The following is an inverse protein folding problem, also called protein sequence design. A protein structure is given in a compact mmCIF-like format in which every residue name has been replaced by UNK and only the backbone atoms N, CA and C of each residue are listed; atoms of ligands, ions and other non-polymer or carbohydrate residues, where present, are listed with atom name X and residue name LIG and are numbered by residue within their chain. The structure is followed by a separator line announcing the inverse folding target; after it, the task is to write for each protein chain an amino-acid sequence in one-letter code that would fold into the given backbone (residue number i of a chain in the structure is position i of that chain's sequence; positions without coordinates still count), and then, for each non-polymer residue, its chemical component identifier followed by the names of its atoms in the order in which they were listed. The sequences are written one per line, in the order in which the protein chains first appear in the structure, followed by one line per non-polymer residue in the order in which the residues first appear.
data_IF_058687216717
#
_entry.id   IF_058687216717
#
_cell.length_a   1.000
_cell.length_b   1.000
_cell.length_c   1.000
_cell.angle_alpha   90.00
_cell.angle_beta   90.00
_cell.angle_gamma   90.00
#
_symmetry.space_group_name_H-M   'P 1'
#
loop_
_entity.id
_entity.type
_entity.pdbx_description
1 polymer ?
#
# COMPACT_ATOMS: atom_id res chain seq x y z
N UNK A 1 -4.18 -0.80 21.21
CA UNK A 1 -4.09 -0.91 19.45
C UNK A 1 -2.72 -1.50 19.54
N UNK A 2 -2.87 -2.65 18.63
CA UNK A 2 -1.36 -3.63 18.10
C UNK A 2 -1.42 -3.49 16.34
N UNK A 3 -0.03 -3.51 16.42
CA UNK A 3 0.31 -3.61 14.91
C UNK A 3 0.55 -4.77 14.96
N UNK A 4 0.71 -5.85 13.92
CA UNK A 4 1.41 -7.33 13.40
C UNK A 4 1.48 -7.07 12.08
N UNK A 5 2.88 -7.78 11.94
CA UNK A 5 3.44 -8.15 10.78
C UNK A 5 2.75 -9.70 10.29
N UNK A 6 1.90 -10.15 10.55
CA UNK A 6 1.00 -11.73 10.53
C UNK A 6 -0.40 -11.23 10.09
N UNK A 7 -1.20 -12.22 9.42
CA UNK A 7 -2.32 -12.56 9.20
C UNK A 7 -2.95 -13.98 10.18
N UNK A 8 -3.96 -13.86 10.49
CA UNK A 8 -4.81 -15.14 10.66
C UNK A 8 -5.81 -15.38 9.17
N UNK A 9 -5.97 -16.50 8.85
CA UNK A 9 -6.87 -16.54 7.83
C UNK A 9 -8.79 -16.08 8.00
N UNK A 10 -8.64 -16.20 9.72
CA UNK A 10 -10.57 -15.69 10.13
C UNK A 10 -9.96 -13.76 9.63
N UNK A 11 -8.95 -13.59 9.68
CA UNK A 11 -8.76 -12.17 9.13
C UNK A 11 -9.17 -11.53 7.84
N UNK A 12 -9.14 -12.54 7.17
CA UNK A 12 -9.48 -12.32 5.38
C UNK A 12 -10.47 -11.55 5.38
N UNK A 13 -11.56 -11.92 5.72
CA UNK A 13 -12.83 -11.15 5.46
C UNK A 13 -12.71 -9.72 6.31
N UNK A 14 -12.79 -9.76 7.20
CA UNK A 14 -12.27 -8.35 7.88
C UNK A 14 -11.47 -7.23 6.72
N UNK A 15 -10.40 -7.45 6.52
CA UNK A 15 -9.37 -6.99 5.29
C UNK A 15 -10.09 -7.28 4.20
N UNK A 16 -10.72 -7.82 3.67
CA UNK A 16 -11.44 -7.92 2.26
C UNK A 16 -12.54 -6.82 2.04
N UNK A 17 -13.34 -6.69 3.33
CA UNK A 17 -14.37 -5.45 3.59
C UNK A 17 -14.03 -3.94 3.64
N UNK A 18 -12.36 -4.19 4.47
CA UNK A 18 -11.98 -2.98 4.66
C UNK A 18 -11.28 -2.41 3.51
N UNK A 19 -11.08 -3.04 2.45
CA UNK A 19 -10.48 -2.58 1.21
C UNK A 19 -11.46 -2.20 0.15
N UNK A 20 -12.76 -3.53 0.28
CA UNK A 20 -14.27 -2.83 -0.14
C UNK A 20 -14.96 -1.45 0.04
N UNK A 21 -14.45 -0.89 1.58
CA UNK A 21 -14.51 0.31 1.90
C UNK A 21 -14.26 1.38 1.26
N UNK A 22 -12.99 1.31 0.96
CA UNK A 22 -12.25 2.46 0.75
C UNK A 22 -11.58 2.58 -0.52
N UNK A 23 -12.66 1.78 -2.08
CA UNK A 23 -12.64 1.90 -3.11
C UNK A 23 -13.11 3.80 -3.06
N UNK A 24 -12.94 4.37 -4.47
CA UNK A 24 -11.65 3.93 -5.31
C UNK A 24 -10.34 4.00 -5.17
N UNK A 25 -10.04 5.08 -3.73
CA UNK A 25 -8.58 5.33 -3.10
C UNK A 25 -7.72 4.21 -3.42
N UNK A 26 -8.47 3.15 -3.03
CA UNK A 26 -7.23 1.49 -2.95
C UNK A 26 -8.24 0.68 -4.65
N UNK A 27 -7.81 -0.64 -4.90
CA UNK A 27 -8.30 -1.21 -6.20
C UNK A 27 -9.44 -2.31 -5.75
N UNK A 28 -10.39 -2.05 -6.55
CA UNK A 28 -11.62 -3.30 -6.03
C UNK A 28 -10.58 -4.36 -5.76
N UNK A 29 -10.88 -5.57 -4.96
CA UNK A 29 -10.78 -6.48 -5.00
C UNK A 29 -11.88 -7.70 -5.40
N UNK A 30 -11.71 -7.80 -6.49
CA UNK A 30 -12.89 -9.08 -6.90
C UNK A 30 -13.71 -9.70 -5.98
N UNK A 31 -12.32 -10.86 -5.12
CA UNK A 31 -13.25 -11.98 -4.42
C UNK A 31 -11.89 -11.94 -2.90
N UNK A 32 -12.32 -13.26 -2.36
CA UNK A 32 -11.22 -13.80 -1.35
C UNK A 32 -10.06 -14.13 -1.84
N UNK A 33 -10.50 -14.87 -2.79
CA UNK A 33 -9.54 -15.82 -3.69
C UNK A 33 -8.26 -14.74 -4.41
N UNK A 34 -8.76 -13.74 -5.16
CA UNK A 34 -7.76 -11.92 -4.97
C UNK A 34 -6.89 -11.93 -4.21
N UNK A 35 -7.77 -11.77 -2.99
CA UNK A 35 -6.91 -11.32 -1.93
C UNK A 35 -5.76 -12.28 -1.41
N UNK A 36 -6.04 -13.72 -1.32
CA UNK A 36 -5.32 -14.52 -1.17
C UNK A 36 -3.94 -14.70 -2.07
N UNK A 37 -4.41 -14.47 -3.32
CA UNK A 37 -3.07 -14.29 -4.56
C UNK A 37 -2.22 -13.30 -3.92
N UNK A 38 -2.96 -12.00 -3.52
CA UNK A 38 -2.05 -10.72 -3.29
C UNK A 38 -1.42 -10.79 -1.99
N UNK A 39 -1.75 -11.25 -1.29
CA UNK A 39 -0.87 -11.98 0.48
C UNK A 39 0.17 -12.77 -0.08
N UNK A 40 -0.24 -13.78 -0.98
CA UNK A 40 0.93 -14.64 -1.36
C UNK A 40 2.08 -13.98 -1.89
N UNK A 41 1.75 -13.17 -3.09
CA UNK A 41 2.80 -12.02 -3.54
C UNK A 41 3.42 -11.29 -2.55
N UNK A 42 2.68 -11.24 -1.46
CA UNK A 42 3.54 -10.05 -0.90
C UNK A 42 4.83 -10.49 0.35
N UNK A 43 5.56 -10.15 0.74
CA UNK A 43 6.58 -9.93 1.70
C UNK A 43 5.92 -9.65 3.10
N UNK A 44 4.96 -8.59 3.35
CA UNK A 44 4.32 -8.21 4.36
C UNK A 44 3.17 -7.66 4.07
N UNK A 45 2.61 -8.73 5.50
CA UNK A 45 1.23 -8.10 5.69
C UNK A 45 1.08 -7.47 6.89
N UNK A 46 0.83 -6.11 7.24
CA UNK A 46 0.50 -5.82 8.54
C UNK A 46 -0.45 -5.21 8.63
N UNK A 47 -1.10 -5.70 9.77
CA UNK A 47 -2.81 -5.31 10.44
C UNK A 47 -2.30 -4.82 11.42
N UNK A 48 -3.15 -3.66 11.46
CA UNK A 48 -3.54 -3.15 12.65
C UNK A 48 -4.63 -2.84 13.68
N UNK A 49 -4.98 -3.55 14.69
CA UNK A 49 -6.01 -4.19 15.41
C UNK A 49 -6.20 -3.77 16.64
N UNK A 50 -7.83 -2.86 17.28
CA UNK A 50 -8.09 -2.41 18.38
C UNK A 50 -9.35 -3.18 18.51
N UNK A 51 -9.01 -4.32 18.76
CA UNK A 51 -10.46 -5.39 19.25
C UNK A 51 -10.58 -6.22 18.54
N UNK A 52 -10.89 -5.60 16.79
CA UNK A 52 -10.57 -6.60 15.77
C UNK A 52 -10.14 -5.68 14.83
N UNK A 53 -9.55 -5.80 13.39
CA UNK A 53 -8.75 -5.01 12.17
C UNK A 53 -9.05 -3.80 12.43
N UNK A 54 -8.98 -2.50 12.15
CA UNK A 54 -9.08 -1.52 11.69
C UNK A 54 -8.09 -0.77 10.72
N UNK A 55 -7.30 -1.29 10.16
CA UNK A 55 -6.30 -1.14 8.88
C UNK A 55 -5.40 -2.19 8.65
N UNK A 56 -5.19 -2.13 7.33
CA UNK A 56 -3.89 -2.72 6.64
C UNK A 56 -3.16 -2.51 5.51
N UNK A 57 -1.93 -3.07 5.33
CA UNK A 57 -1.25 -2.16 4.81
C UNK A 57 -0.42 -3.76 3.76
N UNK A 58 -0.02 -4.10 2.63
CA UNK A 58 0.29 -5.03 1.72
C UNK A 58 1.80 -4.30 1.22
N UNK A 59 2.59 -5.15 1.51
CA UNK A 59 3.90 -4.75 1.00
C UNK A 59 4.51 -6.01 -0.14
N UNK A 60 5.34 -5.67 -1.45
CA UNK A 60 5.69 -6.33 -2.29
C UNK A 60 7.06 -6.24 -2.68
N UNK A 61 7.67 -6.97 -2.79
CA UNK A 61 9.26 -7.21 -3.16
C UNK A 61 9.08 -7.24 -4.65
N UNK A 62 10.19 -6.89 -5.29
CA UNK A 62 10.35 -7.32 -6.86
C UNK A 62 10.12 -8.55 -7.34
N UNK A 63 10.12 -9.06 -8.36
CA UNK A 63 10.54 -9.85 -9.15
C UNK A 63 9.21 -10.97 -8.97
N UNK A 64 7.74 -10.54 -8.59
CA UNK A 64 6.63 -11.22 -8.30
C UNK A 64 5.63 -11.17 -9.69
N UNK A 65 4.99 -12.40 -9.75
CA UNK A 65 4.35 -12.40 -10.71
C UNK A 65 2.72 -11.54 -10.85
N UNK A 66 2.63 -10.63 -10.51
CA UNK A 66 2.05 -9.71 -10.25
C UNK A 66 1.33 -8.60 -11.20
N UNK A 67 -0.16 -8.96 -11.96
CA UNK A 67 -0.15 -8.27 -13.61
C UNK A 67 -0.13 -6.42 -13.41
N UNK A 68 -0.22 -6.27 -11.94
CA UNK A 68 -0.35 -4.47 -11.85
C UNK A 68 0.16 -3.94 -13.30
N UNK A 69 0.03 -3.06 -13.70
CA UNK A 69 1.03 -2.11 -14.42
C UNK A 69 1.39 -0.90 -13.61
N UNK A 70 1.13 -0.94 -12.47
CA UNK A 70 1.77 0.08 -11.74
C UNK A 70 3.00 -0.60 -11.16
N UNK A 71 2.78 -1.73 -10.15
CA UNK A 71 3.75 -2.40 -9.67
C UNK A 71 4.98 -2.64 -11.28
N UNK A 72 4.48 -3.25 -12.15
CA UNK A 72 5.44 -3.56 -13.41
C UNK A 72 6.15 -1.98 -13.78
N UNK A 73 5.87 -1.12 -13.28
CA UNK A 73 6.79 0.19 -13.92
C UNK A 73 7.55 0.17 -12.61
N UNK A 74 7.67 0.13 -11.38
CA UNK A 74 8.73 0.04 -10.56
C UNK A 74 9.61 -1.42 -11.04
N UNK A 75 9.02 -2.69 -10.89
CA UNK A 75 9.50 -3.93 -11.58
C UNK A 75 10.62 -3.49 -12.40
N UNK A 76 10.20 -2.51 -13.80
CA UNK A 76 10.81 -2.49 -14.77
C UNK A 76 12.45 -1.49 -14.78
N UNK A 77 12.58 -1.02 -13.14
CA UNK A 77 13.24 0.17 -12.82
C UNK A 77 15.13 -0.82 -12.82
N UNK A 78 15.02 -1.94 -12.95
CA UNK A 78 16.22 -2.89 -12.40
C UNK A 78 16.76 -2.41 -11.27
N UNK A 79 16.12 -1.82 -9.87
CA UNK A 79 16.52 -2.44 -8.53
C UNK A 79 15.55 -2.55 -7.70
N UNK A 80 16.07 -3.07 -6.68
CA UNK A 80 14.98 -3.61 -5.74
C UNK A 80 14.67 -2.45 -4.63
N UNK A 81 13.21 -3.27 -4.39
CA UNK A 81 12.56 -2.12 -3.69
C UNK A 81 11.30 -2.79 -2.99
N UNK A 82 10.82 -1.90 -2.22
CA UNK A 82 9.71 -2.20 -1.59
C UNK A 82 8.51 -1.56 -1.11
N UNK A 83 7.49 -2.31 -1.77
CA UNK A 83 6.52 -1.61 -3.39
C UNK A 83 5.16 -1.32 -1.82
N UNK A 84 4.67 -0.37 -1.80
CA UNK A 84 3.60 -0.39 -1.25
C UNK A 84 1.85 -0.72 -2.62
N UNK A 85 1.42 -1.90 -1.84
CA UNK A 85 0.53 -2.05 -3.21
C UNK A 85 -1.01 -1.43 -2.59
N UNK A 86 -1.43 -1.64 -1.33
CA UNK A 86 -2.53 -0.84 -0.77
C UNK A 86 -2.13 -0.54 0.67
N UNK A 87 -2.79 0.41 0.69
CA UNK A 87 -2.97 0.70 2.90
C UNK A 87 -4.36 1.21 2.54
N UNK A 88 -5.19 0.70 3.40
CA UNK A 88 -6.42 0.82 3.71
C UNK A 88 -6.72 1.38 5.50
N UNK A 89 -7.82 2.12 5.68
CA UNK A 89 -8.50 2.33 7.06
C UNK A 89 -9.93 2.60 6.97
N UNK A 90 -10.18 1.78 8.07
CA UNK A 90 -11.46 1.81 8.45
C UNK A 90 -12.07 3.43 8.49
N UNK A 91 -13.21 3.67 8.33
CA UNK A 91 -13.51 5.17 7.69
C UNK A 91 -13.91 5.92 9.23
N UNK A 92 -13.80 5.52 10.45
CA UNK A 92 -14.23 5.77 11.87
C UNK A 92 -12.94 5.91 12.29
N UNK A 93 -11.94 5.25 11.47
CA UNK A 93 -10.44 5.22 12.53
C UNK A 93 -9.63 6.03 11.51
N UNK A 94 -9.96 7.26 10.78
CA UNK A 94 -9.45 8.07 9.66
C UNK A 94 -8.95 9.07 10.76
N UNK A 95 -7.71 9.89 10.02
CA UNK A 95 -7.90 11.29 10.77
C UNK A 95 -7.27 11.14 12.36
N UNK A 96 -6.85 9.49 12.38
CA UNK A 96 -6.29 9.65 13.87
C UNK A 96 -4.59 9.52 13.82
N UNK A 97 -3.95 9.30 13.16
CA UNK A 97 -2.46 8.93 13.30
C UNK A 97 -2.08 7.48 12.79
N UNK A 98 -3.36 6.57 12.37
CA UNK A 98 -3.12 5.47 12.00
C UNK A 98 -2.17 4.79 10.78
N UNK A 99 -1.92 6.26 9.78
CA UNK A 99 -1.89 5.70 8.35
C UNK A 99 -0.22 6.65 8.39
N UNK A 100 0.09 7.25 9.44
CA UNK A 100 0.99 7.48 9.48
C UNK A 100 2.12 6.45 10.61
N UNK A 101 1.43 6.01 11.32
CA UNK A 101 2.41 4.43 12.37
C UNK A 101 2.66 3.60 11.08
N UNK A 102 1.11 3.32 10.23
CA UNK A 102 1.83 2.46 9.22
C UNK A 102 2.87 2.50 8.48
N UNK A 103 2.84 3.71 8.00
CA UNK A 103 3.81 4.67 6.93
C UNK A 103 5.36 4.32 7.50
N UNK A 104 5.30 4.75 8.74
CA UNK A 104 6.46 4.57 9.57
C UNK A 104 7.15 3.86 10.15
N UNK A 105 6.00 2.57 10.16
CA UNK A 105 6.52 0.95 10.30
C UNK A 105 7.19 0.39 8.92
N UNK A 106 6.32 1.43 7.78
CA UNK A 106 7.20 0.53 6.33
C UNK A 106 8.54 1.12 6.33
N UNK A 107 8.68 2.56 6.30
CA UNK A 107 10.34 3.06 6.44
C UNK A 107 10.99 2.44 7.38
N UNK A 108 10.68 2.14 8.57
CA UNK A 108 11.53 1.49 9.51
C UNK A 108 11.93 -0.37 8.77
N UNK A 109 10.77 -0.82 8.11
CA UNK A 109 11.03 -2.35 7.15
C UNK A 109 11.94 -1.56 6.44
N UNK A 110 11.58 -0.27 5.06
CA UNK A 110 12.61 -0.77 4.33
C UNK A 110 14.19 -0.07 4.48
N UNK A 111 14.41 0.92 5.69
CA UNK A 111 15.53 1.32 6.02
C UNK A 111 16.07 -0.47 6.53
N UNK A 112 15.57 -1.08 7.16
CA UNK A 112 16.45 -2.14 7.46
C UNK A 112 17.08 -3.10 6.42
N UNK A 113 15.84 -3.38 5.48
CA UNK A 113 16.56 -3.90 4.19
C UNK A 113 17.20 -3.49 3.08
N UNK A 114 17.48 -1.45 3.52
CA UNK A 114 17.94 -0.88 2.63
C UNK A 114 17.49 -0.91 1.33
N UNK A 115 16.39 -0.43 1.03
CA UNK A 115 15.32 -0.34 0.33
C UNK A 115 14.76 0.75 0.06
N UNK A 116 14.44 1.49 -1.39
CA UNK A 116 13.86 2.07 -1.47
C UNK A 116 12.14 1.70 -1.56
N UNK A 117 11.16 2.90 -0.86
CA UNK A 117 9.86 2.33 -0.76
C UNK A 117 8.87 3.05 -1.73
N UNK A 118 8.40 2.37 -2.55
CA UNK A 118 7.58 2.58 -3.93
C UNK A 118 5.99 2.61 -3.78
N UNK A 119 5.18 3.61 -4.11
CA UNK A 119 4.05 3.44 -4.78
C UNK A 119 3.09 4.38 -5.45
N UNK A 120 2.17 4.72 -5.49
CA UNK A 120 1.55 5.32 -6.54
C UNK A 120 0.39 5.85 -5.96
N UNK A 121 0.06 7.05 -6.61
CA UNK A 121 -1.55 8.25 -6.16
C UNK A 121 -1.91 8.70 -7.29
N UNK A 122 -3.37 8.79 -7.08
CA UNK A 122 -4.08 9.00 -8.13
C UNK A 122 -3.77 10.47 -8.22
N UNK A 123 -3.70 11.13 -9.56
CA UNK A 123 -3.54 12.55 -9.59
C UNK A 123 -4.77 13.14 -10.90
N UNK A 124 -5.62 12.11 -11.55
CA UNK A 124 -7.14 12.43 -11.79
C UNK A 124 -7.70 11.32 -12.14
N UNK A 125 -8.85 11.30 -10.72
CA UNK A 125 -9.21 12.52 -10.02
C UNK A 125 -8.41 12.60 -8.96
N UNK A 126 -7.91 13.82 -8.49
CA UNK A 126 -6.54 14.16 -7.54
C UNK A 126 -6.78 13.63 -6.01
N UNK A 127 -6.08 12.56 -5.55
CA UNK A 127 -6.00 12.59 -4.05
C UNK A 127 -5.18 13.12 -3.53
N UNK A 128 -5.89 14.61 -3.27
CA UNK A 128 -4.88 15.66 -2.24
C UNK A 128 -4.38 15.03 -0.96
N UNK A 129 -4.84 14.62 -0.31
CA UNK A 129 -4.51 13.88 1.08
C UNK A 129 -3.20 13.06 1.42
N UNK A 130 -3.60 12.16 0.11
CA UNK A 130 -2.37 10.91 0.05
C UNK A 130 -1.48 11.65 -0.86
N UNK A 131 -1.29 12.50 -1.64
CA UNK A 131 -0.14 13.64 -2.09
C UNK A 131 0.23 14.23 -0.81
N UNK A 132 -0.35 15.16 -0.38
CA UNK A 132 0.36 15.73 0.72
C UNK A 132 1.14 14.67 1.73
N UNK A 133 0.20 13.60 1.97
CA UNK A 133 0.91 12.62 3.05
C UNK A 133 1.82 11.88 2.94
N UNK A 134 1.93 11.67 1.55
CA UNK A 134 3.50 11.10 0.88
C UNK A 134 4.22 12.12 0.73
N UNK A 135 4.14 13.48 0.38
CA UNK A 135 4.99 14.66 0.14
C UNK A 135 5.83 15.00 1.67
N UNK A 136 4.87 14.51 2.43
CA UNK A 136 5.65 14.53 4.50
C UNK A 136 6.64 13.91 4.99
N UNK A 137 6.59 12.69 3.86
CA UNK A 137 7.29 11.81 4.50
C UNK A 137 8.92 11.76 3.36
N UNK A 138 8.76 12.85 2.51
CA UNK A 138 9.69 12.72 1.31
C UNK A 138 9.90 11.79 0.29
N UNK A 139 8.50 11.69 -0.29
CA UNK A 139 8.42 10.79 -1.15
C UNK A 139 8.87 11.74 -2.49
N UNK A 140 9.26 11.36 -3.37
CA UNK A 140 9.76 11.79 -4.53
C UNK A 140 9.14 10.95 -5.86
N UNK A 141 8.64 12.25 -6.83
CA UNK A 141 8.49 11.72 -8.21
C UNK A 141 9.07 11.27 -9.21
N UNK A 142 8.81 10.17 -9.59
CA UNK A 142 9.59 9.53 -10.29
C UNK A 142 8.41 8.85 -11.86
N UNK A 143 7.76 9.42 -12.09
CA UNK A 143 7.14 9.13 -13.24
C UNK A 143 5.23 9.32 -13.16
N UNK A 144 5.03 9.25 -14.72
CA UNK A 144 3.70 9.25 -14.28
C UNK A 144 3.01 8.46 -15.14
N UNK A 145 1.67 8.10 -15.36
CA UNK A 145 1.09 7.20 -16.18
C UNK A 145 -0.93 7.42 -16.25
N UNK A 146 -1.32 7.90 -17.63
CA UNK A 146 -2.34 8.20 -17.77
C UNK A 146 -3.22 6.76 -18.50
N UNK A 147 -4.27 6.05 -17.54
CA UNK A 147 -5.35 4.96 -17.07
C UNK A 147 -6.52 5.94 -18.43
N UNK A 148 -7.20 4.76 -18.96
CA UNK A 148 -8.96 5.88 -19.74
C UNK A 148 -9.27 6.50 -18.59
N UNK A 149 -9.29 5.62 -17.46
CA UNK A 149 -10.35 6.55 -16.14
C UNK A 149 -9.36 7.39 -15.35
N UNK A 150 -8.73 7.03 -15.67
CA UNK A 150 -7.36 7.57 -14.20
C UNK A 150 -6.22 7.78 -14.64
N UNK A 151 -5.50 8.75 -14.04
CA UNK A 151 -4.00 8.80 -14.06
C UNK A 151 -3.23 9.05 -12.55
N UNK A 152 -2.55 8.22 -12.48
CA UNK A 152 -1.47 8.21 -11.12
C UNK A 152 -0.23 8.96 -11.26
N UNK A 153 0.47 9.49 -10.14
CA UNK A 153 2.10 9.64 -10.09
C UNK A 153 2.71 8.42 -9.26
N UNK A 154 3.89 8.09 -9.88
CA UNK A 154 4.82 7.26 -9.41
C UNK A 154 5.79 8.00 -8.26
N UNK A 155 6.01 7.65 -7.27
CA UNK A 155 6.49 8.05 -6.13
C UNK A 155 7.82 7.08 -5.49
N UNK A 156 8.46 7.68 -5.33
CA UNK A 156 9.81 6.96 -4.47
C UNK A 156 10.61 7.34 -3.40
N UNK A 157 11.06 6.90 -1.99
CA UNK A 157 11.43 7.47 -1.22
C UNK A 157 12.66 6.21 -0.66
N UNK A 158 13.88 7.00 -1.08
CA UNK A 158 15.16 6.17 -0.92
C UNK A 158 14.89 5.59 0.76
N UNK A 159 15.94 4.86 0.99
CA UNK A 159 16.25 4.22 2.56
C UNK A 159 16.37 5.12 3.65
N UNK A 160 17.53 6.33 3.02
CA UNK A 160 18.44 6.91 4.24
C UNK A 160 17.56 8.38 4.49
#
# INVERSE_FOLDING_TARGET
MCIRDRYNPNDLEEIFAINQANIPEVGNIDNIDRLKRLIDWSCHLIVVKDEEIIGFIILMRENQSYESLNYKFFNSQGYPFLYVDRIAIKEEYRRKGLGQMIYSKTIEIAKELNLPTCCEVNTLPKNEPSLAFRDSFGFEDVGTKDYEDHSVVYLRKSPS
#
